data_IF_101607670810
#
_entry.id   IF_101607670810
#
_cell.length_a   1.000
_cell.length_b   1.000
_cell.length_c   1.000
_cell.angle_alpha   90.00
_cell.angle_beta   90.00
_cell.angle_gamma   90.00
#
_symmetry.space_group_name_H-M   'P 1'
#
loop_
_entity.id
_entity.type
_entity.pdbx_description
1 polymer ?
#
# COMPACT_ATOMS: atom_id res chain seq x y z
N UNK A 1 -2.32 -19.67 1.69
CA UNK A 1 -1.64 -19.39 0.27
C UNK A 1 -2.82 -18.32 -0.02
N UNK A 2 -4.18 -18.82 -0.01
CA UNK A 2 -4.68 -17.42 -0.47
C UNK A 2 -4.50 -16.06 0.36
N UNK A 3 -4.41 -16.15 1.70
CA UNK A 3 -4.41 -14.80 2.51
C UNK A 3 -3.31 -14.17 2.17
N UNK A 4 -2.33 -14.86 1.38
CA UNK A 4 -0.61 -13.86 1.12
C UNK A 4 -1.17 -13.39 0.21
N UNK A 5 -2.05 -14.17 -1.01
CA UNK A 5 -1.98 -14.08 -2.56
C UNK A 5 -3.17 -12.01 -2.21
N UNK A 6 -3.94 -12.56 -1.44
CA UNK A 6 -5.26 -11.18 -1.54
C UNK A 6 -3.82 -10.23 -0.83
N UNK A 7 -3.38 -10.27 0.28
CA UNK A 7 -2.03 -9.33 0.77
C UNK A 7 -1.51 -8.55 -0.03
N UNK A 8 -1.04 -9.06 -0.97
CA UNK A 8 -0.10 -8.66 -2.05
C UNK A 8 -0.75 -8.37 -2.83
N UNK A 9 -2.28 -8.57 -3.50
CA UNK A 9 -2.98 -8.13 -4.84
C UNK A 9 -3.72 -6.38 -4.00
N UNK A 10 -4.01 -6.42 -2.55
CA UNK A 10 -4.55 -5.09 -2.14
C UNK A 10 -3.29 -4.14 -2.03
N UNK A 11 -1.79 -4.86 -1.57
CA UNK A 11 -0.67 -3.85 -1.73
C UNK A 11 -0.33 -3.37 -2.65
N UNK A 12 -0.54 -4.22 -4.06
CA UNK A 12 0.13 -3.45 -5.32
C UNK A 12 -0.86 -2.65 -5.63
N UNK A 13 -2.30 -2.90 -5.60
CA UNK A 13 -3.59 -1.98 -5.95
C UNK A 13 -3.19 -0.33 -5.21
N UNK A 14 -3.12 -0.82 -3.51
CA UNK A 14 -2.92 -0.01 -2.32
C UNK A 14 -1.52 1.16 -3.40
N UNK A 15 -0.51 0.82 -3.49
CA UNK A 15 0.74 1.01 -4.24
C UNK A 15 0.60 1.78 -5.62
N UNK A 16 -0.51 1.33 -6.66
CA UNK A 16 -0.89 1.84 -7.40
C UNK A 16 -1.67 3.29 -6.98
N UNK A 17 -2.39 3.02 -6.39
CA UNK A 17 -3.05 4.35 -6.15
C UNK A 17 -2.46 5.86 -5.56
N UNK A 18 -1.06 4.91 -4.83
CA UNK A 18 0.11 6.18 -4.04
C UNK A 18 0.35 7.04 -5.21
N UNK A 19 1.19 5.99 -6.69
CA UNK A 19 1.55 6.73 -7.84
C UNK A 19 0.49 7.24 -8.09
N UNK A 20 -0.78 7.06 -8.50
CA UNK A 20 -1.57 7.87 -8.85
C UNK A 20 -1.88 9.26 -8.27
N UNK A 21 -2.11 8.99 -6.90
CA UNK A 21 -2.37 10.50 -5.96
C UNK A 21 -1.31 11.38 -5.87
N UNK A 22 -0.03 10.78 -5.96
CA UNK A 22 1.13 11.74 -6.33
C UNK A 22 1.96 12.48 -7.35
N UNK A 23 1.71 11.06 -8.14
CA UNK A 23 2.43 11.44 -9.65
C UNK A 23 1.44 12.17 -10.96
N UNK A 24 -0.11 11.89 -10.61
CA UNK A 24 -1.41 12.40 -11.34
C UNK A 24 -2.28 13.59 -10.40
N UNK A 25 -2.96 13.11 -9.80
CA UNK A 25 -3.53 13.65 -8.70
C UNK A 25 -3.10 15.00 -8.10
N UNK A 26 -1.80 15.08 -7.75
CA UNK A 26 -0.83 16.16 -7.28
C UNK A 26 -0.81 17.10 -8.15
N UNK A 27 0.49 16.86 -9.76
CA UNK A 27 0.24 17.42 -10.62
C UNK A 27 -0.85 17.96 -11.21
N UNK A 28 -1.90 17.71 -11.41
CA UNK A 28 -3.69 17.72 -11.74
C UNK A 28 -3.88 19.45 -10.94
N UNK A 29 -3.89 19.03 -9.62
CA UNK A 29 -3.80 20.15 -8.85
C UNK A 29 -2.95 21.04 -9.04
N UNK A 30 -1.75 21.37 -8.98
CA UNK A 30 -1.23 22.68 -9.35
C UNK A 30 -1.07 23.03 -10.46
N UNK A 31 -0.89 22.43 -11.61
CA UNK A 31 -0.86 22.91 -12.84
C UNK A 31 -2.06 23.42 -13.42
N UNK A 32 -3.21 22.70 -13.71
CA UNK A 32 -4.83 22.33 -13.81
C UNK A 32 -5.64 23.07 -12.91
N UNK A 33 -4.77 23.39 -11.43
CA UNK A 33 -5.90 24.15 -11.08
C UNK A 33 -7.41 23.00 -10.45
N UNK A 34 -7.34 21.57 -10.65
CA UNK A 34 -8.43 20.99 -10.55
C UNK A 34 -7.98 20.35 -8.69
N UNK A 35 -8.40 20.30 -7.96
CA UNK A 35 -8.17 20.00 -6.31
C UNK A 35 -9.48 19.10 -6.36
N UNK A 36 -10.46 18.85 -7.21
CA UNK A 36 -11.52 17.39 -7.48
C UNK A 36 -10.61 16.22 -7.76
N UNK A 37 -9.79 16.19 -8.59
CA UNK A 37 -8.95 14.93 -8.66
C UNK A 37 -8.36 14.46 -7.46
N UNK A 38 -7.42 15.11 -6.83
CA UNK A 38 -6.77 15.21 -5.35
C UNK A 38 -8.17 14.44 -4.18
N UNK A 39 -9.17 15.34 -4.25
CA UNK A 39 -10.37 14.85 -3.64
C UNK A 39 -10.54 13.58 -3.83
N UNK A 40 -11.27 13.18 -4.77
CA UNK A 40 -11.39 12.03 -5.41
C UNK A 40 -10.21 10.39 -5.16
N UNK A 41 -9.31 10.78 -6.05
CA UNK A 41 -7.92 9.88 -5.70
C UNK A 41 -7.80 9.43 -4.55
N UNK A 42 -7.79 10.37 -3.60
CA UNK A 42 -7.22 10.98 -2.26
C UNK A 42 -7.89 9.90 -1.36
N UNK A 43 -9.12 10.29 -1.41
CA UNK A 43 -10.57 9.36 -0.53
C UNK A 43 -10.39 8.03 -1.47
N UNK A 44 -10.26 7.37 -2.32
CA UNK A 44 -10.22 5.93 -2.67
C UNK A 44 -8.30 5.49 -2.30
N UNK A 45 -7.71 6.78 -2.18
CA UNK A 45 -6.18 5.42 -1.83
C UNK A 45 -6.36 5.75 -0.12
N UNK A 46 -7.06 6.60 0.50
CA UNK A 46 -7.22 6.55 2.39
C UNK A 46 -8.36 5.68 2.81
N UNK A 47 -9.11 5.09 1.84
CA UNK A 47 -10.04 3.84 2.45
C UNK A 47 -9.03 2.61 1.79
N UNK A 48 -8.18 2.47 0.73
CA UNK A 48 -7.03 1.32 0.23
C UNK A 48 -6.02 1.25 1.62
N UNK A 49 -5.47 2.53 1.57
CA UNK A 49 -4.60 2.33 2.91
C UNK A 49 -5.07 1.61 4.54
N UNK A 50 -6.16 2.05 4.90
CA UNK A 50 -7.01 1.62 5.96
C UNK A 50 -7.16 -0.18 5.91
N UNK A 51 -7.80 -0.57 4.78
CA UNK A 51 -7.86 -1.61 4.36
C UNK A 51 -6.77 -2.53 4.15
N UNK A 52 -5.62 -2.06 3.40
CA UNK A 52 -4.37 -2.62 4.03
C UNK A 52 -3.16 -2.67 5.02
N UNK A 53 -4.02 -1.70 5.53
CA UNK A 53 -3.23 -1.73 7.67
C UNK A 53 -4.05 -2.54 8.20
N UNK A 54 -5.00 -2.71 8.32
CA UNK A 54 -5.84 -3.82 8.92
C UNK A 54 -5.77 -4.91 8.39
N UNK A 55 -5.65 -5.31 6.87
CA UNK A 55 -4.60 -6.71 6.76
C UNK A 55 -3.74 -7.15 6.90
N UNK A 56 -2.86 -6.10 7.26
CA UNK A 56 -0.95 -6.42 7.65
C UNK A 56 -1.18 -6.85 9.02
N UNK A 57 -2.21 -6.08 10.49
CA UNK A 57 -2.05 -6.00 11.73
C UNK A 57 -3.07 -7.73 11.40
N UNK A 58 -3.96 -8.44 11.00
CA UNK A 58 -4.83 -9.52 10.82
C UNK A 58 -3.64 -10.44 10.42
N UNK A 59 -2.84 -10.20 9.21
CA UNK A 59 -1.89 -10.63 8.66
C UNK A 59 -1.16 -11.41 9.93
N UNK A 60 -0.61 -10.62 11.12
CA UNK A 60 0.34 -10.86 12.12
C UNK A 60 -0.11 -12.52 12.99
N UNK A 61 -1.67 -12.12 12.78
CA UNK A 61 -2.06 -13.57 13.72
C UNK A 61 -2.21 -14.99 12.58
N UNK A 62 -2.28 -14.61 11.41
CA UNK A 62 -2.48 -15.75 10.04
C UNK A 62 -2.01 -16.45 9.29
N UNK A 63 -0.33 -15.58 8.79
CA UNK A 63 0.71 -15.75 8.51
C UNK A 63 2.14 -15.75 9.24
N UNK A 64 2.81 -16.20 9.10
CA UNK A 64 4.11 -15.96 10.26
C UNK A 64 5.18 -14.76 9.89
N UNK A 65 4.55 -13.91 9.55
CA UNK A 65 4.82 -12.07 9.83
C UNK A 65 5.41 -11.64 10.90
N UNK A 66 6.10 -11.26 10.98
CA UNK A 66 6.34 -10.63 12.17
C UNK A 66 5.69 -8.78 12.55
N UNK A 67 5.23 -8.92 13.91
CA UNK A 67 4.87 -7.22 13.85
C UNK A 67 5.81 -5.96 13.27
N UNK A 68 6.90 -6.73 13.61
CA UNK A 68 7.80 -5.25 12.65
C UNK A 68 7.66 -5.37 11.65
N UNK A 69 7.83 -6.38 10.41
CA UNK A 69 7.06 -6.58 9.19
C UNK A 69 5.97 -6.08 9.28
N UNK A 70 5.44 -6.41 9.57
CA UNK A 70 3.49 -5.69 9.58
C UNK A 70 3.67 -4.23 9.65
N UNK A 71 4.50 -4.01 10.43
CA UNK A 71 4.63 -2.42 10.93
C UNK A 71 5.19 -1.65 9.60
N UNK A 72 6.55 -2.16 9.27
CA UNK A 72 7.03 -1.55 8.06
C UNK A 72 6.52 -1.76 6.76
N UNK A 73 5.71 -2.67 6.46
CA UNK A 73 4.88 -2.61 5.76
C UNK A 73 3.64 -1.59 5.64
N UNK A 74 2.99 -1.23 6.51
CA UNK A 74 2.34 0.30 6.56
C UNK A 74 2.98 0.98 6.88
N UNK A 75 4.06 1.24 6.85
CA UNK A 75 5.17 2.34 6.96
C UNK A 75 5.44 2.70 5.51
N UNK A 76 5.77 1.72 4.56
CA UNK A 76 6.27 1.77 3.51
C UNK A 76 5.11 2.28 2.68
N UNK A 77 4.06 1.46 2.64
CA UNK A 77 2.12 2.26 2.11
C UNK A 77 2.23 4.05 1.81
N UNK A 78 2.84 4.44 2.95
CA UNK A 78 2.84 6.14 2.98
C UNK A 78 3.53 6.45 2.21
N UNK A 79 4.35 5.67 1.63
CA UNK A 79 5.72 6.25 0.31
C UNK A 79 5.41 5.86 -0.87
N UNK A 80 5.33 7.01 -2.07
CA UNK A 80 5.03 6.41 -3.33
C UNK A 80 5.56 5.29 -3.90
N UNK A 81 6.53 4.95 -3.30
CA UNK A 81 7.31 3.86 -4.21
C UNK A 81 7.92 2.44 -3.02
N UNK A 82 7.33 2.88 -1.79
CA UNK A 82 7.62 2.45 -0.46
C UNK A 82 6.73 0.71 -0.71
N UNK A 83 5.69 0.43 -1.16
CA UNK A 83 4.72 -0.75 -0.81
C UNK A 83 5.76 -1.42 -2.13
N UNK A 84 6.13 -1.43 -3.23
CA UNK A 84 7.08 -1.96 -4.39
C UNK A 84 7.85 -2.39 -4.08
N UNK A 85 8.90 -1.62 -3.11
CA UNK A 85 10.05 -2.06 -2.47
C UNK A 85 9.65 -3.02 -1.48
N UNK A 86 8.84 -3.04 -0.75
CA UNK A 86 8.64 -4.25 0.48
C UNK A 86 7.67 -5.36 -0.08
N UNK A 87 6.98 -5.26 -1.37
CA UNK A 87 6.77 -6.71 -1.60
C UNK A 87 7.86 -7.65 -2.09
N UNK A 88 8.55 -6.87 -2.85
CA UNK A 88 9.90 -7.32 -3.40
C UNK A 88 10.73 -8.15 -2.12
N UNK A 89 10.65 -7.08 -0.84
CA UNK A 89 11.67 -7.76 0.31
C UNK A 89 11.08 -8.83 0.95
N UNK A 90 9.36 -8.85 1.36
CA UNK A 90 8.61 -9.68 1.89
C UNK A 90 8.78 -10.89 0.78
N UNK A 91 9.10 -11.33 -0.60
CA UNK A 91 8.98 -12.21 -1.42
C UNK A 91 10.20 -12.94 -1.34
N UNK A 92 11.26 -12.09 -1.01
CA UNK A 92 12.88 -12.66 -0.59
C UNK A 92 12.86 -13.19 0.92
N UNK A 93 11.99 -12.86 1.75
CA UNK A 93 11.80 -12.86 3.41
C UNK A 93 11.17 -14.82 3.54
N UNK A 94 10.33 -14.54 2.44
CA UNK A 94 9.19 -15.74 2.74
C UNK A 94 9.52 -17.13 1.76
N UNK A 95 10.70 -16.66 1.07
CA UNK A 95 11.67 -17.49 0.38
C UNK A 95 12.61 -18.34 1.20
N UNK A 96 12.85 -17.09 2.26
CA UNK A 96 14.45 -18.19 3.04
C UNK A 96 14.02 -18.09 4.36
N UNK A 97 12.46 -18.14 4.43
CA UNK A 97 11.84 -19.23 5.78
C UNK A 97 11.34 -20.66 5.27
#
# INVERSE_FOLDING_TARGET
MQFLGRLRLLSFVEGTSTLLLFGIAMPLKYLAEMPLAVRIVGSIHGLLFVCLSLAFLLATSRVPITKGLAFAGIVAAVLPFGPFVFDRWLGQLVKDR
#
